data_IF_778323332034
#
_entry.id   IF_778323332034
#
_cell.length_a   1.000
_cell.length_b   1.000
_cell.length_c   1.000
_cell.angle_alpha   90.00
_cell.angle_beta   90.00
_cell.angle_gamma   90.00
#
_symmetry.space_group_name_H-M   'P 1'
#
loop_
_entity.id
_entity.type
_entity.pdbx_description
1 polymer ?
#
# COMPACT_ATOMS: atom_id res chain seq x y z
N UNK A 1 -18.13 5.40 35.17
CA UNK A 1 -18.97 5.34 33.56
C UNK A 1 -17.16 6.12 32.97
N UNK A 2 -16.21 4.93 32.38
CA UNK A 2 -14.79 5.57 31.89
C UNK A 2 -15.28 6.06 30.85
N UNK A 3 -14.69 7.35 30.54
CA UNK A 3 -14.62 7.84 29.02
C UNK A 3 -13.93 7.22 28.60
N UNK A 4 -14.92 6.69 27.25
CA UNK A 4 -14.71 6.04 26.06
C UNK A 4 -13.61 6.92 25.15
N UNK A 5 -12.25 6.15 24.87
CA UNK A 5 -11.28 6.55 24.33
C UNK A 5 -11.80 7.08 22.87
N UNK A 6 -11.84 8.69 22.60
CA UNK A 6 -11.95 9.14 21.23
C UNK A 6 -10.77 8.91 20.51
N UNK A 7 -10.79 7.73 19.91
CA UNK A 7 -9.51 6.98 19.02
C UNK A 7 -9.23 8.21 17.55
N UNK A 8 -7.88 8.34 17.37
CA UNK A 8 -7.70 9.79 16.36
C UNK A 8 -8.41 9.26 15.03
N UNK A 9 -8.96 10.84 15.26
CA UNK A 9 -10.28 10.85 14.06
C UNK A 9 -9.38 10.64 12.58
N UNK A 10 -9.25 9.90 11.98
CA UNK A 10 -8.97 9.93 10.87
C UNK A 10 -9.66 9.83 9.44
N UNK A 11 -10.35 10.58 8.36
CA UNK A 11 -11.40 10.48 7.51
C UNK A 11 -10.40 8.52 6.75
N UNK A 12 -9.59 9.07 6.42
CA UNK A 12 -8.63 7.55 6.19
C UNK A 12 -7.96 6.77 7.08
N UNK A 13 -8.64 5.78 7.81
CA UNK A 13 -7.95 4.86 8.16
C UNK A 13 -7.68 3.48 7.82
N UNK A 14 -6.08 3.41 7.42
CA UNK A 14 -5.55 2.42 7.17
C UNK A 14 -6.15 1.16 7.44
N UNK A 15 -7.06 1.06 7.49
CA UNK A 15 -7.61 0.05 7.86
C UNK A 15 -7.46 -1.01 6.77
N UNK A 16 -7.54 -1.04 5.62
CA UNK A 16 -7.10 -2.59 4.53
C UNK A 16 -6.11 -3.00 4.56
N UNK A 17 -5.94 -4.27 5.68
CA UNK A 17 -4.87 -4.77 5.35
C UNK A 17 -4.71 -6.09 4.44
N UNK A 18 -4.18 -5.74 2.73
CA UNK A 18 -4.20 -7.02 2.24
C UNK A 18 -2.85 -7.99 2.02
N UNK A 19 -3.08 -9.04 2.69
CA UNK A 19 -1.97 -9.91 2.66
C UNK A 19 -2.49 -11.01 0.99
N UNK A 20 -1.02 -10.04 0.55
CA UNK A 20 -1.45 -10.87 -1.27
C UNK A 20 -0.06 -11.65 -1.06
N UNK A 21 0.08 -12.56 -1.72
CA UNK A 21 1.07 -13.99 -2.11
C UNK A 21 1.68 -13.49 -3.18
N UNK A 22 2.89 -13.01 -3.20
CA UNK A 22 3.89 -13.01 -4.68
C UNK A 22 4.61 -14.08 -4.70
N UNK A 23 4.86 -14.19 -6.20
CA UNK A 23 5.76 -15.65 -6.65
C UNK A 23 7.07 -14.54 -6.32
N UNK A 24 8.16 -15.41 -6.58
CA UNK A 24 9.94 -15.15 -6.33
C UNK A 24 9.89 -14.18 -7.65
N UNK A 25 9.36 -14.10 -8.50
CA UNK A 25 9.81 -12.99 -9.48
C UNK A 25 9.19 -11.91 -9.11
N UNK A 26 8.01 -11.50 -9.00
CA UNK A 26 7.45 -10.27 -8.59
C UNK A 26 7.39 -9.62 -7.73
N UNK A 27 8.18 -10.19 -6.13
CA UNK A 27 8.83 -9.89 -5.27
C UNK A 27 10.09 -9.24 -5.30
N UNK A 28 10.85 -10.17 -6.61
CA UNK A 28 12.12 -9.66 -6.97
C UNK A 28 12.09 -8.18 -7.80
N UNK A 29 10.97 -8.14 -8.45
CA UNK A 29 10.60 -6.97 -8.77
C UNK A 29 10.36 -5.74 -8.49
N UNK A 30 9.54 -6.23 -7.41
CA UNK A 30 9.10 -4.93 -6.19
C UNK A 30 10.36 -4.58 -5.29
N UNK A 31 11.48 -5.82 -4.94
CA UNK A 31 12.83 -5.50 -4.39
C UNK A 31 13.13 -4.42 -4.90
N UNK A 32 12.94 -4.88 -6.39
CA UNK A 32 14.40 -3.74 -7.36
C UNK A 32 13.32 -2.19 -7.38
N UNK A 33 12.61 -2.55 -7.46
CA UNK A 33 11.46 -0.91 -7.24
C UNK A 33 11.47 -0.17 -5.78
N UNK A 34 11.67 -0.92 -4.71
CA UNK A 34 11.68 -0.65 -3.55
C UNK A 34 13.46 0.29 -3.63
N UNK A 35 14.60 -0.66 -4.25
CA UNK A 35 16.02 0.10 -4.40
C UNK A 35 16.56 1.31 -5.00
N UNK A 36 15.51 1.18 -6.32
CA UNK A 36 15.39 2.36 -7.31
C UNK A 36 14.81 3.56 -7.01
N UNK A 37 13.30 3.60 -6.03
CA UNK A 37 12.78 4.24 -6.05
C UNK A 37 13.11 4.99 -4.61
N UNK A 38 14.31 4.41 -3.62
CA UNK A 38 14.16 4.34 -1.82
C UNK A 38 12.84 4.72 -1.45
N UNK A 39 11.94 3.82 -2.16
CA UNK A 39 10.74 3.98 -1.26
C UNK A 39 10.37 2.40 -0.81
N UNK A 40 9.73 2.55 0.69
CA UNK A 40 9.09 1.28 1.26
C UNK A 40 7.85 0.20 0.49
N UNK A 41 8.91 -0.84 -0.04
CA UNK A 41 7.58 -2.34 -0.60
C UNK A 41 5.73 -1.61 -0.47
N UNK A 42 5.30 -1.41 0.73
CA UNK A 42 4.05 -1.01 0.86
C UNK A 42 3.85 0.07 -0.17
N UNK A 43 4.37 1.39 -0.26
CA UNK A 43 4.77 2.11 -1.59
C UNK A 43 5.11 2.19 -2.55
N UNK A 44 5.41 1.22 -3.21
CA UNK A 44 5.48 0.68 -4.41
C UNK A 44 4.45 0.18 -4.80
N UNK A 45 3.54 -0.83 -4.00
CA UNK A 45 2.66 -1.21 -4.29
C UNK A 45 0.87 -0.17 -4.38
N UNK A 46 0.89 0.65 -3.43
CA UNK A 46 0.14 1.96 -3.67
C UNK A 46 0.46 2.55 -5.02
N UNK A 47 2.02 3.00 -5.26
CA UNK A 47 2.05 3.79 -6.44
C UNK A 47 1.50 3.11 -7.48
N UNK A 48 2.08 1.45 -7.96
CA UNK A 48 1.38 0.34 -8.66
C UNK A 48 -0.31 0.47 -9.07
N UNK A 49 -1.00 0.66 -7.72
CA UNK A 49 -2.19 -0.02 -7.69
C UNK A 49 -2.63 1.57 -8.52
N UNK A 50 -2.27 2.97 -8.15
CA UNK A 50 -2.67 4.21 -8.67
C UNK A 50 -2.37 4.53 -10.40
N UNK A 51 -1.00 3.97 -10.32
CA UNK A 51 -0.48 3.96 -11.88
C UNK A 51 -1.75 2.75 -12.44
N UNK A 52 -1.74 1.86 -12.29
CA UNK A 52 -2.62 0.83 -12.62
C UNK A 52 -4.26 1.17 -13.05
N UNK A 53 -4.47 1.84 -12.05
CA UNK A 53 -6.05 2.99 -11.83
C UNK A 53 -6.01 3.98 -12.90
N UNK A 54 -4.79 5.16 -12.94
CA UNK A 54 -4.65 5.72 -14.19
C UNK A 54 -4.56 5.03 -15.61
N UNK A 55 -4.31 4.24 -16.19
CA UNK A 55 -3.97 3.66 -17.13
C UNK A 55 -5.54 2.72 -17.57
N UNK A 56 -6.34 2.65 -16.81
CA UNK A 56 -7.86 2.19 -17.30
C UNK A 56 -8.14 2.77 -18.03
N UNK A 57 -8.78 2.24 -19.23
CA UNK A 57 -9.78 3.05 -20.01
C UNK A 57 -11.15 3.57 -19.54
N UNK A 58 -11.06 4.72 -19.85
CA UNK A 58 -12.72 5.44 -19.01
C UNK A 58 -13.89 5.11 -19.99
#
# INVERSE_FOLDING_TARGET
MGAKKLGRPTDSPKDITMKIRFDKETAGKLEECSEKLEISRAEVVRRGVKKMYEDLPK
#
